data_IF_243353374268
#
_entry.id   IF_243353374268
#
_cell.length_a   1.000
_cell.length_b   1.000
_cell.length_c   1.000
_cell.angle_alpha   90.00
_cell.angle_beta   90.00
_cell.angle_gamma   90.00
#
_symmetry.space_group_name_H-M   'P 1'
#
loop_
_entity.id
_entity.type
_entity.pdbx_description
1 polymer ?
#
# COMPACT_ATOMS: atom_id res chain seq x y z
N UNK A 1 -12.16 -16.36 11.39
CA UNK A 1 -11.00 -15.56 11.38
C UNK A 1 -10.42 -16.92 10.04
N UNK A 2 -9.99 -16.34 9.19
CA UNK A 2 -9.06 -17.45 8.12
C UNK A 2 -8.42 -18.46 8.92
N UNK A 3 -8.13 -19.62 9.01
CA UNK A 3 -7.59 -20.75 9.43
C UNK A 3 -6.73 -21.17 8.82
N UNK A 4 -5.89 -19.82 9.05
CA UNK A 4 -4.10 -20.31 8.27
C UNK A 4 -3.31 -21.20 9.47
N UNK A 5 -2.64 -22.12 8.89
CA UNK A 5 -2.08 -22.94 9.24
C UNK A 5 -0.38 -22.02 9.44
N UNK A 6 -0.55 -21.17 10.06
CA UNK A 6 0.91 -20.34 9.96
C UNK A 6 0.53 -19.89 11.34
N UNK A 7 1.67 -20.48 12.32
CA UNK A 7 1.75 -19.82 13.65
C UNK A 7 1.78 -18.30 13.76
N UNK A 8 2.42 -17.46 12.60
CA UNK A 8 3.08 -16.34 12.55
C UNK A 8 2.45 -15.19 11.31
N UNK A 9 0.83 -15.22 11.96
CA UNK A 9 0.04 -14.41 10.53
C UNK A 9 -0.40 -12.97 10.75
N UNK A 10 -0.47 -11.99 9.75
CA UNK A 10 -1.07 -11.01 9.24
C UNK A 10 -1.95 -11.06 8.33
N UNK A 11 -2.83 -10.59 8.18
CA UNK A 11 -3.97 -10.50 6.85
C UNK A 11 -4.93 -9.53 6.87
N UNK A 12 -4.85 -8.80 5.84
CA UNK A 12 -6.26 -7.59 5.73
C UNK A 12 -7.46 -8.49 5.62
N UNK A 13 -8.31 -7.68 6.37
CA UNK A 13 -9.86 -7.71 6.78
C UNK A 13 -10.55 -7.12 5.91
N UNK A 14 -9.73 -5.79 5.65
CA UNK A 14 -10.45 -5.17 4.44
C UNK A 14 -9.26 -4.14 4.00
N UNK A 15 -9.58 -3.42 2.29
CA UNK A 15 -8.65 -3.03 1.96
C UNK A 15 -9.52 -1.55 1.43
N UNK A 16 -9.35 0.02 1.69
CA UNK A 16 -10.33 0.66 0.95
C UNK A 16 -8.97 1.55 0.05
N UNK A 17 -8.94 1.91 -1.23
CA UNK A 17 -8.21 2.56 -2.11
C UNK A 17 -8.97 3.82 -2.23
N UNK A 18 -8.16 5.45 -2.02
CA UNK A 18 -8.17 6.92 -2.55
C UNK A 18 -7.73 7.50 -3.18
N UNK A 19 -8.29 8.56 -3.67
CA UNK A 19 -6.81 9.64 -4.40
C UNK A 19 -5.95 9.66 -2.90
N UNK A 20 -6.43 10.22 -1.92
CA UNK A 20 -5.67 10.52 -0.46
C UNK A 20 -4.71 9.14 -0.02
N UNK A 21 -4.74 7.92 -0.87
CA UNK A 21 -3.57 7.06 0.05
C UNK A 21 -4.77 5.50 0.35
N UNK A 22 -4.21 4.54 0.90
CA UNK A 22 -4.70 3.55 1.19
C UNK A 22 -4.65 3.34 2.96
N UNK A 23 -6.18 2.52 2.75
CA UNK A 23 -6.25 2.29 4.41
C UNK A 23 -6.60 0.83 4.54
N UNK A 24 -6.43 0.01 5.46
CA UNK A 24 -6.13 -1.10 5.55
C UNK A 24 -6.40 -1.66 7.08
N UNK A 25 -7.62 -2.31 6.70
CA UNK A 25 -7.88 -3.02 8.32
C UNK A 25 -7.23 -4.09 8.37
N UNK A 26 -6.82 -4.68 9.48
CA UNK A 26 -5.78 -5.94 9.24
C UNK A 26 -6.17 -6.74 10.92
N UNK A 27 -6.13 -7.82 11.17
CA UNK A 27 -6.35 -8.37 11.93
C UNK A 27 -5.07 -9.71 12.14
N UNK A 28 -4.87 -10.67 13.38
CA UNK A 28 -3.62 -11.25 13.19
C UNK A 28 -3.14 -11.38 14.17
N UNK A 29 -1.98 -12.10 14.66
CA UNK A 29 -1.20 -12.58 15.56
C UNK A 29 -0.89 -10.84 16.70
N UNK A 30 -0.60 -9.83 15.79
CA UNK A 30 -0.70 -8.52 16.73
C UNK A 30 -1.76 -8.07 17.33
N UNK A 31 -2.81 -8.81 17.19
CA UNK A 31 -3.76 -8.04 17.73
C UNK A 31 -4.59 -6.98 15.92
N UNK A 32 -5.92 -6.78 15.91
CA UNK A 32 -6.24 -5.87 14.94
C UNK A 32 -5.80 -4.21 15.40
N UNK A 33 -6.07 -3.94 13.98
CA UNK A 33 -5.73 -2.64 13.85
C UNK A 33 -6.21 -1.80 12.42
N UNK A 34 -6.16 -0.49 11.96
CA UNK A 34 -6.59 0.03 10.93
C UNK A 34 -4.90 0.79 10.64
N UNK A 35 -4.74 0.68 9.76
CA UNK A 35 -3.31 1.34 8.95
C UNK A 35 -3.86 2.20 7.83
N UNK A 36 -3.28 3.71 7.40
CA UNK A 36 -3.34 4.86 6.67
C UNK A 36 -2.00 4.57 6.41
N UNK A 37 -2.01 4.60 5.12
CA UNK A 37 -0.68 5.74 4.54
C UNK A 37 -0.70 6.33 3.21
N UNK A 38 -0.49 7.32 2.66
CA UNK A 38 -0.63 7.96 1.55
C UNK A 38 0.31 7.54 0.73
N UNK A 39 -0.47 6.32 0.40
CA UNK A 39 0.73 5.67 -1.03
C UNK A 39 -0.54 5.14 -1.90
N UNK A 40 -0.72 5.14 -2.87
CA UNK A 40 -1.58 4.74 -4.48
C UNK A 40 -1.23 3.37 -5.15
N UNK A 41 -2.46 2.40 -5.30
CA UNK A 41 -1.91 1.35 -6.32
C UNK A 41 -1.91 0.45 -4.89
N UNK A 42 -2.51 -0.96 -5.52
CA UNK A 42 -3.11 -1.97 -4.79
C UNK A 42 -1.71 -3.10 -4.42
N UNK A 43 -1.03 -2.35 -5.52
CA UNK A 43 1.04 -3.44 -5.15
C UNK A 43 1.22 -2.93 -3.81
N UNK A 44 1.04 -1.42 -3.44
CA UNK A 44 1.49 -0.93 -1.89
C UNK A 44 0.87 -1.02 -1.18
N UNK A 45 -0.26 -1.85 -1.38
CA UNK A 45 -1.07 -2.16 -0.26
C UNK A 45 -0.71 -3.80 0.45
N UNK A 46 -0.25 -4.54 -0.38
CA UNK A 46 0.58 -5.48 -0.14
C UNK A 46 1.97 -5.23 0.30
N UNK A 47 2.87 -4.38 0.05
CA UNK A 47 3.90 -4.10 0.04
C UNK A 47 4.01 -3.47 1.40
N UNK A 48 2.89 -2.41 2.03
CA UNK A 48 2.95 -1.94 3.16
C UNK A 48 2.68 -2.88 4.28
N UNK A 49 1.49 -3.66 3.94
CA UNK A 49 1.54 -5.03 4.98
C UNK A 49 2.70 -5.66 5.27
N UNK A 50 3.46 -6.27 3.76
CA UNK A 50 4.86 -6.92 4.31
C UNK A 50 5.68 -5.96 5.03
N UNK A 51 5.83 -4.91 4.82
CA UNK A 51 6.91 -3.72 5.42
C UNK A 51 6.34 -4.01 6.98
N UNK A 52 5.05 -3.63 7.13
CA UNK A 52 4.07 -3.42 8.68
C UNK A 52 5.09 -5.12 9.65
N UNK A 53 4.28 -6.39 8.63
CA UNK A 53 4.32 -7.50 9.19
C UNK A 53 5.96 -7.26 9.78
N UNK A 54 6.77 -7.25 8.77
CA UNK A 54 8.28 -7.11 9.45
C UNK A 54 8.34 -6.06 10.25
N UNK A 55 8.17 -5.24 10.54
CA UNK A 55 8.67 -4.41 11.92
C UNK A 55 8.25 -4.92 13.09
N UNK A 56 6.85 -5.36 13.10
CA UNK A 56 6.18 -5.75 14.45
C UNK A 56 6.73 -7.25 14.77
N UNK A 57 7.39 -8.30 13.62
CA UNK A 57 7.92 -8.74 13.89
C UNK A 57 9.65 -9.49 14.30
N UNK A 58 9.81 -8.09 14.12
CA UNK A 58 11.17 -7.33 14.71
C UNK A 58 10.79 -6.88 16.03
N UNK A 59 9.79 -6.37 16.72
CA UNK A 59 9.46 -6.70 17.72
C UNK A 59 9.45 -4.47 17.91
N UNK A 60 8.96 -4.32 16.82
CA UNK A 60 8.79 -2.66 17.23
C UNK A 60 7.42 -2.46 17.75
N UNK A 61 6.99 -1.40 18.19
CA UNK A 61 5.60 -1.14 18.95
C UNK A 61 4.54 -1.08 18.25
N UNK A 62 3.36 -1.45 17.81
CA UNK A 62 2.42 -1.54 17.17
C UNK A 62 1.67 -0.03 17.12
N UNK A 63 1.30 0.78 18.24
CA UNK A 63 0.95 2.08 18.02
C UNK A 63 2.09 2.96 17.41
N UNK A 64 3.22 2.75 17.94
CA UNK A 64 4.22 3.53 17.15
C UNK A 64 3.90 3.40 15.77
N UNK A 65 3.82 2.48 15.15
CA UNK A 65 4.23 1.86 13.46
C UNK A 65 3.03 2.29 13.11
N UNK A 66 1.46 2.37 13.26
CA UNK A 66 0.05 2.94 12.97
C UNK A 66 0.19 4.26 13.11
N UNK A 67 0.94 4.84 14.42
CA UNK A 67 0.63 6.90 14.29
C UNK A 67 2.13 7.36 13.58
N UNK A 68 2.80 6.47 12.98
CA UNK A 68 3.74 7.34 11.68
C UNK A 68 3.52 6.52 10.59
N UNK A 69 2.34 5.73 10.28
CA UNK A 69 1.86 4.99 8.91
C UNK A 69 1.86 6.57 8.04
N UNK A 70 1.08 7.27 8.64
CA UNK A 70 0.55 8.20 7.61
C UNK A 70 1.83 9.58 7.24
N UNK A 71 2.80 8.96 7.45
CA UNK A 71 4.06 10.00 7.20
C UNK A 71 5.04 9.15 6.31
N UNK A 72 4.45 8.50 6.06
CA UNK A 72 5.75 7.71 4.74
C UNK A 72 5.12 8.21 3.36
N UNK A 73 5.97 8.52 3.03
CA UNK A 73 6.28 9.09 1.54
C UNK A 73 6.42 8.20 0.29
N UNK A 74 5.98 8.08 -1.22
CA UNK A 74 5.86 7.29 -2.28
C UNK A 74 7.14 7.01 -2.47
N UNK A 75 7.61 6.13 -3.05
CA UNK A 75 8.68 6.01 -3.64
C UNK A 75 8.75 6.35 -4.62
N UNK A 76 10.13 7.33 -4.78
CA UNK A 76 10.09 8.23 -6.06
C UNK A 76 10.61 7.40 -7.17
N UNK A 77 9.98 7.57 -8.36
CA UNK A 77 9.71 6.45 -9.65
C UNK A 77 8.70 5.36 -9.78
N UNK A 78 7.69 5.35 -8.73
CA UNK A 78 7.21 4.89 -8.70
C UNK A 78 5.48 4.95 -8.44
N UNK A 79 4.90 4.77 -9.41
CA UNK A 79 3.26 5.63 -9.54
C UNK A 79 3.36 6.94 -9.01
N UNK A 80 4.51 7.55 -9.55
CA UNK A 80 4.70 9.16 -9.09
C UNK A 80 3.98 10.05 -9.72
N UNK A 81 2.62 10.70 -9.71
CA UNK A 81 1.91 11.59 -10.60
C UNK A 81 2.37 12.91 -10.38
N UNK A 82 2.98 13.34 -11.69
CA UNK A 82 2.73 14.95 -11.90
C UNK A 82 1.35 15.53 -12.57
N UNK A 83 1.26 16.30 -12.00
CA UNK A 83 -0.23 17.23 -12.37
C UNK A 83 -0.29 18.77 -12.69
N UNK A 84 -0.75 19.30 -13.61
CA UNK A 84 -0.96 20.32 -13.52
C UNK A 84 -2.39 20.80 -14.60
N UNK A 85 -2.50 22.41 -13.86
CA UNK A 85 -4.12 22.65 -14.65
C UNK A 85 -3.93 22.56 -16.28
N UNK A 86 -5.01 22.08 -16.71
CA UNK A 86 -5.27 22.01 -18.24
C UNK A 86 -4.29 21.39 -19.12
N UNK A 87 -3.41 19.76 -18.23
CA UNK A 87 -2.20 19.54 -18.84
C UNK A 87 -2.47 17.71 -18.70
N UNK A 88 -2.05 17.07 -19.43
CA UNK A 88 -2.32 15.79 -19.33
C UNK A 88 -1.31 15.44 -17.95
N UNK A 89 -1.89 14.49 -16.74
CA UNK A 89 -1.31 13.67 -16.05
C UNK A 89 0.02 12.84 -16.89
N UNK A 90 1.09 13.00 -16.16
CA UNK A 90 2.73 12.14 -16.39
C UNK A 90 2.48 11.34 -15.33
N UNK A 91 2.69 10.43 -15.07
CA UNK A 91 3.59 9.15 -14.32
C UNK A 91 4.57 8.84 -14.74
N UNK A 92 5.78 8.52 -13.75
CA UNK A 92 6.73 8.03 -13.54
C UNK A 92 6.63 6.65 -12.69
N UNK A 93 6.90 5.57 -13.63
CA UNK A 93 6.89 4.35 -13.19
C UNK A 93 8.57 3.14 -13.64
N UNK A 94 8.91 2.90 -12.19
CA UNK A 94 10.25 1.61 -12.87
C UNK A 94 9.58 0.38 -13.11
N UNK A 95 8.19 0.23 -13.80
CA UNK A 95 7.89 -1.09 -14.54
C UNK A 95 9.03 -1.09 -15.67
N UNK A 96 9.51 -2.35 -15.94
CA UNK A 96 10.60 -3.33 -16.70
C UNK A 96 10.24 -4.35 -16.77
N UNK A 97 9.09 -4.77 -15.78
CA UNK A 97 8.75 -6.36 -16.83
C UNK A 97 7.50 -6.39 -17.25
N UNK A 98 7.24 -7.16 -18.06
CA UNK A 98 5.70 -7.39 -18.44
C UNK A 98 4.92 -7.28 -17.61
N UNK A 99 4.52 -7.65 -16.43
CA UNK A 99 3.90 -8.04 -15.76
C UNK A 99 3.68 -6.88 -14.66
N UNK A 100 4.73 -6.03 -14.28
CA UNK A 100 4.65 -4.98 -13.43
C UNK A 100 4.79 -4.04 -14.54
N UNK A 101 4.54 -3.57 -15.58
CA UNK A 101 4.08 -2.44 -17.11
C UNK A 101 2.51 -3.10 -16.77
N UNK A 102 2.17 -4.02 -16.69
CA UNK A 102 0.55 -4.25 -17.42
C UNK A 102 -0.33 -4.01 -16.66
N UNK A 103 0.55 -4.45 -14.50
CA UNK A 103 0.51 -3.69 -13.29
C UNK A 103 -0.55 -2.33 -13.56
N UNK A 104 0.61 -1.72 -13.76
CA UNK A 104 1.41 -0.15 -14.17
C UNK A 104 -0.18 0.48 -14.62
N UNK A 105 -0.09 0.07 -15.77
CA UNK A 105 -1.31 0.51 -16.96
C UNK A 105 -2.77 0.27 -16.50
N UNK A 106 -2.78 -1.01 -15.73
CA UNK A 106 -4.26 -1.40 -15.16
C UNK A 106 -4.52 -0.35 -14.08
N UNK A 107 -3.56 -0.13 -13.27
CA UNK A 107 -3.90 0.47 -11.91
C UNK A 107 -4.09 2.36 -12.09
N UNK A 108 -3.23 2.72 -13.63
CA UNK A 108 -3.46 4.12 -13.95
C UNK A 108 -4.57 4.02 -15.15
N UNK A 109 -5.24 3.17 -15.69
CA UNK A 109 -6.48 3.09 -16.47
C UNK A 109 -7.49 3.66 -16.25
N UNK A 110 -8.26 3.47 -14.43
CA UNK A 110 -9.33 3.55 -13.50
C UNK A 110 -9.04 5.42 -13.39
N UNK A 111 -7.80 6.38 -13.72
CA UNK A 111 -7.40 7.73 -13.64
C UNK A 111 -7.33 8.47 -14.90
N UNK A 112 -7.95 7.66 -16.00
CA UNK A 112 -7.98 8.15 -17.43
C UNK A 112 -9.52 8.18 -17.62
N UNK A 113 -9.62 9.45 -18.11
CA UNK A 113 -11.40 9.93 -18.90
C UNK A 113 -11.31 9.53 -20.60
#
# INVERSE_FOLDING_TARGET
APTTEFEHALWASQVAYAESGITIRFDGQFGEGTLHAPLIGEFNAANLMLAFATLLSLGFDKSDLLATAAQLQPVLGRMELFQAEHRAKVVVDYAHTPDALEKALQALRVHCD
#
